data_IF_725851980867
#
_entry.id   IF_725851980867
#
_cell.length_a   1.000
_cell.length_b   1.000
_cell.length_c   1.000
_cell.angle_alpha   90.00
_cell.angle_beta   90.00
_cell.angle_gamma   90.00
#
_symmetry.space_group_name_H-M   'P 1'
#
loop_
_entity.id
_entity.type
_entity.pdbx_description
1 polymer ?
#
# COMPACT_ATOMS: atom_id res chain seq x y z
N UNK A 1 13.65 23.38 -18.66
CA UNK A 1 13.41 22.19 -18.88
C UNK A 1 13.14 20.82 -18.05
N UNK A 2 12.19 20.23 -17.96
CA UNK A 2 11.47 19.45 -16.68
C UNK A 2 12.35 18.80 -16.05
N UNK A 3 12.27 18.78 -14.83
CA UNK A 3 13.09 17.95 -13.79
C UNK A 3 11.71 17.24 -13.01
N UNK A 4 11.20 15.86 -14.26
CA UNK A 4 10.06 14.77 -13.67
C UNK A 4 11.10 14.31 -12.76
N UNK A 5 11.11 14.13 -11.56
CA UNK A 5 11.00 13.28 -10.42
C UNK A 5 9.88 11.95 -10.80
N UNK A 6 10.62 10.23 -11.00
CA UNK A 6 9.37 9.71 -11.13
C UNK A 6 9.12 9.31 -10.49
N UNK A 7 7.55 9.34 -9.74
CA UNK A 7 7.15 9.00 -8.66
C UNK A 7 7.77 7.62 -7.92
N UNK A 8 7.84 6.43 -9.28
CA UNK A 8 7.93 5.26 -8.31
C UNK A 8 9.73 5.41 -8.12
N UNK A 9 10.99 6.40 -8.93
CA UNK A 9 11.95 6.36 -8.24
C UNK A 9 11.96 6.89 -6.59
N UNK A 10 10.98 7.87 -6.62
CA UNK A 10 10.93 8.74 -5.39
C UNK A 10 10.16 7.44 -3.98
N UNK A 11 9.45 6.52 -3.97
CA UNK A 11 8.60 5.11 -3.59
C UNK A 11 9.86 4.12 -3.33
N UNK A 12 10.84 4.13 -4.16
CA UNK A 12 11.63 3.09 -4.67
C UNK A 12 13.65 3.59 -3.57
N UNK A 13 13.64 4.47 -3.45
CA UNK A 13 14.68 5.34 -2.39
C UNK A 13 13.92 5.50 -0.79
N UNK A 14 12.81 6.13 -0.75
CA UNK A 14 12.38 5.77 0.16
C UNK A 14 12.40 4.48 1.00
N UNK A 15 11.53 3.26 0.59
CA UNK A 15 11.54 1.84 0.75
C UNK A 15 13.19 1.35 1.13
N UNK A 16 13.85 1.47 0.16
CA UNK A 16 15.53 1.35 0.50
C UNK A 16 16.09 1.88 1.48
N UNK A 17 15.70 3.53 2.05
CA UNK A 17 16.55 4.02 2.59
C UNK A 17 16.08 3.33 4.29
N UNK A 18 14.65 3.03 3.90
CA UNK A 18 14.16 2.55 5.42
C UNK A 18 14.64 0.92 5.51
N UNK A 19 14.90 0.36 4.59
CA UNK A 19 14.95 -1.00 4.81
C UNK A 19 16.56 -1.45 5.03
N UNK A 20 17.70 -0.25 4.69
CA UNK A 20 19.08 0.01 5.33
C UNK A 20 18.99 0.30 7.05
N UNK A 21 17.62 0.58 7.30
CA UNK A 21 17.74 1.37 8.34
C UNK A 21 17.29 1.22 9.62
N UNK A 22 17.98 0.03 10.35
CA UNK A 22 17.66 0.05 12.17
C UNK A 22 18.49 1.33 12.50
N UNK A 23 19.52 1.97 12.24
CA UNK A 23 19.66 2.84 12.87
C UNK A 23 19.79 4.43 12.53
N UNK A 24 18.68 4.89 11.47
CA UNK A 24 17.78 6.56 11.55
C UNK A 24 16.48 5.96 12.02
N UNK A 25 16.27 5.49 13.17
CA UNK A 25 15.11 6.38 13.92
C UNK A 25 15.27 7.27 14.43
N UNK A 26 17.00 8.35 14.10
CA UNK A 26 16.88 9.72 14.12
C UNK A 26 16.42 10.58 12.94
N UNK A 27 16.45 9.97 11.79
CA UNK A 27 15.91 10.88 10.50
C UNK A 27 14.43 10.98 10.08
N UNK A 28 13.56 10.06 10.77
CA UNK A 28 12.15 10.95 10.58
C UNK A 28 11.19 11.65 11.06
N UNK A 29 11.51 12.92 11.06
CA UNK A 29 10.76 13.84 11.98
C UNK A 29 8.99 13.62 12.40
N UNK A 30 9.20 13.20 13.73
CA UNK A 30 7.93 12.71 14.67
C UNK A 30 6.46 12.96 13.71
N UNK A 31 6.44 14.30 13.06
CA UNK A 31 5.38 14.53 12.39
C UNK A 31 5.41 14.08 10.84
N UNK A 32 6.36 13.35 10.05
CA UNK A 32 6.13 12.60 9.12
C UNK A 32 5.56 11.25 9.26
N UNK A 33 5.50 10.88 10.17
CA UNK A 33 5.45 9.52 10.89
C UNK A 33 4.05 9.36 10.64
N UNK A 34 3.23 10.19 11.67
CA UNK A 34 2.13 10.21 11.59
C UNK A 34 1.24 10.50 10.56
N UNK A 35 2.19 11.38 9.54
CA UNK A 35 1.45 11.55 8.47
C UNK A 35 1.52 10.60 6.97
N UNK A 36 2.83 9.80 7.33
CA UNK A 36 2.65 8.38 6.44
C UNK A 36 1.32 7.17 7.23
N UNK A 37 1.07 7.32 8.20
CA UNK A 37 0.48 6.38 9.13
C UNK A 37 -1.13 6.98 8.96
N UNK A 38 -1.62 8.24 8.81
CA UNK A 38 -2.78 8.92 8.20
C UNK A 38 -2.91 8.00 6.75
N UNK A 39 -2.21 8.47 6.31
CA UNK A 39 -1.87 8.03 4.53
C UNK A 39 -2.32 6.71 4.40
N UNK A 40 -1.64 6.26 5.29
CA UNK A 40 -1.53 4.12 4.80
C UNK A 40 -2.40 3.77 5.73
N UNK A 41 -3.24 4.47 6.79
CA UNK A 41 -5.18 3.98 7.14
C UNK A 41 -6.13 4.46 6.00
N UNK A 42 -5.89 5.94 5.49
CA UNK A 42 -6.46 5.98 4.22
C UNK A 42 -6.34 5.60 2.92
N UNK A 43 -5.04 4.98 2.54
CA UNK A 43 -5.42 3.35 1.65
C UNK A 43 -5.75 2.42 2.46
N UNK A 44 -5.57 2.20 3.53
CA UNK A 44 -6.49 0.90 3.34
C UNK A 44 -8.13 0.94 3.49
N UNK A 45 -8.51 2.09 3.95
CA UNK A 45 -9.82 2.44 3.77
C UNK A 45 -10.48 1.90 2.33
N UNK A 46 -9.59 2.71 1.48
CA UNK A 46 -9.75 2.92 -0.08
C UNK A 46 -10.04 1.37 -0.68
N UNK A 47 -9.03 0.67 -0.34
CA UNK A 47 -8.68 -1.20 -0.90
C UNK A 47 -9.97 -1.26 -0.45
N UNK A 48 -10.53 -1.36 0.98
CA UNK A 48 -11.56 -2.33 1.75
C UNK A 48 -13.20 -1.74 0.39
N UNK A 49 -13.38 0.18 0.11
CA UNK A 49 -14.28 0.42 -0.18
C UNK A 49 -14.50 0.22 -1.91
N UNK A 50 -13.31 -0.43 -2.32
CA UNK A 50 -12.80 -0.55 -3.79
C UNK A 50 -13.18 -2.57 -3.69
N UNK A 51 -13.24 -3.10 -2.66
CA UNK A 51 -13.49 -4.34 -2.48
C UNK A 51 -15.11 -4.14 -2.42
N UNK A 52 -15.85 -3.47 -1.68
CA UNK A 52 -17.46 -3.27 -1.77
C UNK A 52 -17.42 -2.96 -3.09
N UNK A 53 -17.42 -2.51 -3.94
CA UNK A 53 -17.57 -1.87 -4.66
C UNK A 53 -17.55 -2.72 -6.23
N UNK A 54 -16.21 -3.47 -6.30
CA UNK A 54 -16.35 -4.54 -7.44
C UNK A 54 -16.21 -5.69 -7.03
N UNK A 55 -16.41 -6.29 -5.49
CA UNK A 55 -15.57 -7.56 -5.32
C UNK A 55 -14.47 -7.53 -4.93
N UNK A 56 -13.80 -8.61 -5.28
CA UNK A 56 -12.37 -9.28 -4.50
C UNK A 56 -11.48 -8.97 -6.29
N UNK A 57 -10.66 -8.15 -6.10
CA UNK A 57 -9.51 -7.58 -7.07
C UNK A 57 -8.28 -8.32 -6.31
N UNK A 58 -7.54 -8.94 -7.31
CA UNK A 58 -5.94 -9.36 -7.24
C UNK A 58 -5.53 -8.41 -7.65
N UNK A 59 -4.09 -8.95 -7.35
CA UNK A 59 -2.90 -7.86 -6.80
C UNK A 59 -3.03 -7.03 -7.84
N UNK A 60 -2.72 -7.58 -9.48
CA UNK A 60 -2.96 -6.69 -10.45
C UNK A 60 -3.80 -5.67 -10.59
N UNK A 61 -5.13 -5.78 -10.44
CA UNK A 61 -5.86 -5.32 -10.36
C UNK A 61 -6.06 -4.10 -9.56
N UNK A 62 -5.78 -4.47 -8.10
CA UNK A 62 -5.53 -3.13 -7.40
C UNK A 62 -4.79 -2.48 -7.66
N UNK A 63 -3.35 -2.78 -8.00
CA UNK A 63 -2.22 -2.02 -8.60
C UNK A 63 -2.74 -1.13 -9.51
N UNK A 64 -3.19 -1.64 -10.63
CA UNK A 64 -3.89 -0.82 -11.08
C UNK A 64 -4.99 0.35 -10.65
N UNK A 65 -5.97 -0.29 -10.39
CA UNK A 65 -6.89 0.75 -9.62
C UNK A 65 -6.40 1.72 -8.86
N UNK A 66 -5.31 1.50 -8.02
CA UNK A 66 -4.93 2.37 -6.80
C UNK A 66 -3.37 3.18 -7.26
N UNK A 67 -3.10 2.64 -8.37
CA UNK A 67 -1.89 3.00 -8.79
C UNK A 67 -0.57 2.77 -7.95
N UNK A 68 -0.91 2.37 -7.57
CA UNK A 68 -0.11 1.31 -6.40
C UNK A 68 1.10 0.34 -7.36
N UNK A 69 2.18 -0.04 -6.88
CA UNK A 69 3.26 -1.22 -7.50
C UNK A 69 2.80 -2.24 -7.16
N UNK A 70 2.58 -3.24 -7.95
CA UNK A 70 2.32 -4.42 -7.48
C UNK A 70 3.04 -5.49 -6.18
N UNK A 71 3.79 -4.55 -5.83
CA UNK A 71 4.56 -5.34 -4.65
C UNK A 71 3.73 -4.16 -3.67
N UNK A 72 3.37 -3.13 -3.71
CA UNK A 72 2.27 -2.37 -2.60
C UNK A 72 0.80 -3.92 -2.61
N UNK A 73 0.46 -3.64 -3.77
CA UNK A 73 -0.75 -4.79 -3.61
C UNK A 73 -0.74 -5.73 -2.71
N UNK A 74 0.26 -6.61 -3.47
CA UNK A 74 0.50 -7.91 -2.90
C UNK A 74 0.66 -7.51 -1.16
N UNK A 75 1.20 -6.57 -0.97
CA UNK A 75 1.26 -6.03 0.65
C UNK A 75 0.14 -5.86 1.62
N UNK A 76 -0.98 -4.89 0.44
CA UNK A 76 -2.04 -4.65 1.09
C UNK A 76 -2.93 -5.79 1.41
N UNK A 77 -2.75 -6.62 0.56
CA UNK A 77 -3.59 -7.55 0.23
C UNK A 77 -3.43 -9.19 1.46
N UNK A 78 -2.05 -9.21 1.51
CA UNK A 78 -1.73 -9.96 2.46
C UNK A 78 -1.80 -9.42 4.21
N UNK A 79 -1.38 -8.40 3.90
CA UNK A 79 -1.74 -7.51 5.69
C UNK A 79 -3.09 -7.53 5.58
N UNK A 80 -4.29 -6.57 4.94
CA UNK A 80 -5.87 -7.06 5.14
C UNK A 80 -6.41 -8.25 5.42
N UNK A 81 -5.65 -9.74 4.66
CA UNK A 81 -5.88 -10.89 5.26
C UNK A 81 -5.80 -11.46 6.45
N UNK A 82 -4.01 -11.04 6.67
CA UNK A 82 -3.87 -11.25 8.39
C UNK A 82 -4.98 -10.84 9.27
N UNK A 83 -5.32 -9.34 8.73
CA UNK A 83 -6.05 -8.40 9.94
C UNK A 83 -7.69 -8.79 9.69
N UNK A 84 -8.25 -10.10 8.60
CA UNK A 84 -9.51 -10.37 8.77
C UNK A 84 -10.37 -9.58 8.12
N UNK A 85 -10.11 -8.44 7.08
CA UNK A 85 -10.62 -7.70 6.89
C UNK A 85 -11.10 -7.64 5.28
N UNK A 86 -10.52 -8.72 4.87
CA UNK A 86 -10.80 -8.80 3.24
C UNK A 86 -12.42 -9.30 3.17
N UNK A 87 -13.37 -9.08 2.08
CA UNK A 87 -14.28 -9.88 2.57
C UNK A 87 -14.07 -11.16 2.14
N UNK A 88 -14.69 -12.54 2.74
CA UNK A 88 -14.55 -13.44 2.09
C UNK A 88 -15.36 -13.26 0.69
N UNK A 89 -14.18 -13.39 -0.34
CA UNK A 89 -14.49 -14.78 -1.24
C UNK A 89 -14.96 -15.86 -1.14
N UNK A 90 -16.19 -16.02 -1.24
CA UNK A 90 -17.23 -17.13 -0.70
C UNK A 90 -16.86 -18.46 -2.62
N UNK A 91 -15.67 -18.59 -2.53
CA UNK A 91 -15.04 -19.78 -3.57
C UNK A 91 -15.98 -21.18 -2.13
N UNK A 92 -17.04 -20.73 -2.13
CA UNK A 92 -17.89 -22.16 -2.22
C UNK A 92 -18.13 -23.11 -3.56
N UNK A 93 -17.80 -24.28 -3.50
CA UNK A 93 -18.02 -25.07 -4.43
C UNK A 93 -17.72 -25.09 -6.36
N UNK A 94 -16.81 -25.64 -6.68
CA UNK A 94 -16.78 -26.65 -7.92
C UNK A 94 -16.05 -28.39 -7.47
#
# INVERSE_FOLDING_TARGET
>A
MGEGVDPTQMCQSLVNKVARSKQLAAITDPGLLVLFEDWFEELEAEVLALFKTRGFLDEKALAEALGLSRRGAIFMLSKLGREGKLPFSDESKQ
#
